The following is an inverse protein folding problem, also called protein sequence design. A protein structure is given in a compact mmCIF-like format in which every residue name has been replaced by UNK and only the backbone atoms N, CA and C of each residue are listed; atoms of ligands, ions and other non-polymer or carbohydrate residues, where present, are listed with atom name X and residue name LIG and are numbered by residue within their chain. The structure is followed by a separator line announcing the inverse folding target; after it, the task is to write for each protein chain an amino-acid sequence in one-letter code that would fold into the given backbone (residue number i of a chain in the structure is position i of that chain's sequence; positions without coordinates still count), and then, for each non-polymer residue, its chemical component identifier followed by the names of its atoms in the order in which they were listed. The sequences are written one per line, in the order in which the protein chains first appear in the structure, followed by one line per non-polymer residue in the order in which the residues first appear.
data_IF_334941067338
#
_entry.id   IF_334941067338
#
_cell.length_a   1.000
_cell.length_b   1.000
_cell.length_c   1.000
_cell.angle_alpha   90.00
_cell.angle_beta   90.00
_cell.angle_gamma   90.00
#
_symmetry.space_group_name_H-M   'P 1'
#
loop_
_entity.id
_entity.type
_entity.pdbx_description
1 polymer ?
#
# COMPACT_ATOMS: atom_id res chain seq x y z
N UNK A 1 46.69 30.39 -28.96
CA UNK A 1 46.02 29.71 -29.52
C UNK A 1 45.51 28.45 -29.73
N UNK A 2 47.32 27.62 -30.55
CA UNK A 2 47.09 26.16 -30.16
C UNK A 2 46.55 25.73 -28.91
N UNK A 3 47.21 26.05 -27.96
CA UNK A 3 46.82 25.79 -26.25
C UNK A 3 45.76 25.73 -26.18
N UNK A 4 45.01 26.80 -26.30
CA UNK A 4 43.09 27.04 -26.63
C UNK A 4 43.00 25.96 -27.28
N UNK A 5 42.64 25.75 -27.96
CA UNK A 5 42.06 24.51 -28.95
C UNK A 5 42.75 23.14 -28.28
N UNK A 6 43.69 22.74 -27.85
CA UNK A 6 44.14 21.34 -27.46
C UNK A 6 43.72 21.23 -26.14
N UNK A 7 42.78 22.45 -25.25
CA UNK A 7 42.87 22.34 -23.91
C UNK A 7 41.02 22.01 -24.22
N UNK A 8 40.62 22.59 -25.37
CA UNK A 8 38.83 22.47 -25.87
C UNK A 8 38.46 20.83 -26.34
N UNK A 9 40.26 20.60 -26.72
CA UNK A 9 40.05 19.41 -27.95
C UNK A 9 39.94 18.29 -26.58
N UNK A 10 40.39 18.53 -25.29
CA UNK A 10 40.92 17.33 -24.39
C UNK A 10 39.35 17.25 -23.51
N UNK A 11 38.87 18.31 -23.24
CA UNK A 11 37.63 18.69 -22.81
C UNK A 11 36.65 17.95 -23.36
N UNK A 12 36.34 18.09 -24.67
CA UNK A 12 35.45 17.25 -25.61
C UNK A 12 35.47 16.14 -25.43
N UNK A 13 37.20 15.26 -25.98
CA UNK A 13 37.44 14.04 -25.84
C UNK A 13 37.01 14.01 -24.33
N UNK A 14 37.48 14.22 -23.69
CA UNK A 14 36.81 13.56 -22.07
C UNK A 14 35.43 13.24 -22.04
N UNK A 15 34.81 14.25 -22.63
CA UNK A 15 33.66 14.54 -22.23
C UNK A 15 32.68 13.04 -23.44
N UNK A 16 33.11 13.54 -24.67
CA UNK A 16 32.83 11.69 -25.66
C UNK A 16 33.01 10.74 -25.01
N UNK A 17 34.41 10.42 -24.79
CA UNK A 17 34.80 9.60 -23.90
C UNK A 17 34.04 8.75 -22.88
N UNK A 18 33.13 9.73 -22.62
CA UNK A 18 32.21 9.00 -21.04
C UNK A 18 30.97 8.54 -21.70
N UNK A 19 31.37 7.60 -22.17
CA UNK A 19 29.98 6.54 -22.09
C UNK A 19 29.31 6.88 -20.65
N UNK A 20 30.02 6.45 -19.91
CA UNK A 20 29.61 6.58 -18.19
C UNK A 20 28.71 7.61 -17.69
N UNK A 21 28.78 8.88 -18.79
CA UNK A 21 27.65 9.86 -17.86
C UNK A 21 26.54 9.59 -18.32
N UNK A 22 26.14 9.43 -19.26
CA UNK A 22 24.44 8.92 -20.07
C UNK A 22 24.01 7.24 -19.08
N UNK A 23 25.43 6.67 -19.24
CA UNK A 23 24.99 5.09 -17.73
C UNK A 23 24.74 6.26 -16.55
N UNK A 24 25.06 6.96 -16.02
CA UNK A 24 25.00 7.49 -14.64
C UNK A 24 23.98 8.53 -14.01
N UNK A 25 23.46 9.17 -14.89
CA UNK A 25 22.79 10.02 -15.30
C UNK A 25 21.12 8.69 -15.34
N UNK A 26 21.06 7.86 -15.85
CA UNK A 26 20.14 6.88 -16.41
C UNK A 26 19.98 5.90 -15.25
N UNK A 27 20.99 5.57 -13.88
CA UNK A 27 21.26 4.94 -13.17
C UNK A 27 20.93 5.79 -12.22
N UNK A 28 21.19 7.37 -12.07
CA UNK A 28 21.12 8.28 -11.11
C UNK A 28 18.67 8.12 -11.46
N UNK A 29 18.87 8.36 -12.36
CA UNK A 29 17.16 8.69 -12.65
C UNK A 29 16.66 7.42 -11.89
N UNK A 30 17.18 6.09 -12.36
CA UNK A 30 16.27 4.91 -12.40
C UNK A 30 16.07 4.64 -10.53
N UNK A 31 17.24 4.81 -9.72
CA UNK A 31 17.54 5.06 -8.51
C UNK A 31 16.38 5.52 -7.62
N UNK A 32 16.34 7.09 -8.31
CA UNK A 32 15.32 7.80 -7.56
C UNK A 32 14.02 7.67 -8.02
N UNK A 33 13.64 7.09 -8.87
CA UNK A 33 12.52 6.72 -9.53
C UNK A 33 12.14 4.98 -8.64
N UNK A 34 13.22 4.40 -8.49
CA UNK A 34 13.02 3.11 -7.21
C UNK A 34 12.78 3.73 -5.97
N UNK A 35 12.96 4.74 -5.63
CA UNK A 35 12.94 5.68 -4.05
C UNK A 35 11.57 6.11 -4.44
N UNK A 36 11.19 6.52 -5.10
CA UNK A 36 9.52 7.17 -5.40
C UNK A 36 8.60 6.23 -5.45
N UNK A 37 8.92 5.12 -6.46
CA UNK A 37 7.82 3.62 -6.41
C UNK A 37 8.22 2.80 -4.98
N UNK A 38 9.07 2.99 -4.12
CA UNK A 38 8.77 2.19 -2.92
C UNK A 38 8.18 3.09 -1.94
N UNK A 39 8.05 4.56 -2.03
CA UNK A 39 7.55 5.13 -1.05
C UNK A 39 5.63 5.48 -1.36
N UNK A 40 5.57 5.42 -3.06
CA UNK A 40 4.14 5.24 -3.17
C UNK A 40 3.48 3.86 -2.97
N UNK A 41 4.08 2.58 -2.59
CA UNK A 41 3.62 0.88 -2.89
C UNK A 41 3.52 1.20 -0.83
N UNK A 42 4.43 2.10 -0.43
CA UNK A 42 3.89 1.90 1.17
C UNK A 42 3.17 3.10 1.74
N UNK A 43 3.15 3.89 0.52
CA UNK A 43 1.38 5.18 0.67
C UNK A 43 0.18 3.86 0.54
N UNK A 44 0.52 3.81 -0.70
CA UNK A 44 -0.55 2.45 -1.05
C UNK A 44 -1.54 1.69 -0.10
N UNK A 45 -0.45 0.97 0.50
CA UNK A 45 -0.83 -0.13 1.56
C UNK A 45 -1.07 0.98 3.10
N UNK A 46 -0.44 1.63 3.28
CA UNK A 46 -0.94 2.58 4.71
C UNK A 46 -2.83 2.90 4.08
N UNK A 47 -2.57 3.39 3.28
CA UNK A 47 -3.93 4.06 2.95
C UNK A 47 -5.24 3.42 3.00
N UNK A 48 -4.71 2.13 1.87
CA UNK A 48 -5.82 0.85 1.57
C UNK A 48 -6.18 0.51 2.68
N UNK A 49 -5.23 0.20 3.85
CA UNK A 49 -5.64 -0.61 5.10
C UNK A 49 -6.05 0.55 6.04
N UNK A 50 -6.16 1.45 6.35
CA UNK A 50 -6.41 2.84 6.92
C UNK A 50 -8.01 2.60 6.31
N UNK A 51 -8.35 2.77 4.94
CA UNK A 51 -9.31 2.86 4.43
C UNK A 51 -10.45 1.82 4.74
N UNK A 52 -10.23 0.85 5.08
CA UNK A 52 -10.39 -0.55 4.93
C UNK A 52 -11.12 -0.20 6.72
N UNK A 53 -10.10 -0.06 7.59
CA UNK A 53 -10.34 -0.04 9.15
C UNK A 53 -11.07 0.73 9.57
N UNK A 54 -11.42 2.09 9.07
CA UNK A 54 -11.61 3.32 8.83
C UNK A 54 -14.00 3.05 8.32
N UNK A 55 -13.86 2.67 7.48
CA UNK A 55 -15.08 2.11 6.96
C UNK A 55 -15.84 0.75 8.20
N UNK A 56 -14.74 -0.17 8.91
CA UNK A 56 -15.33 -1.19 9.62
C UNK A 56 -15.49 0.02 10.87
N UNK A 57 -14.85 0.85 11.45
CA UNK A 57 -14.70 1.59 12.78
C UNK A 57 -15.88 2.03 12.84
N UNK A 58 -15.96 3.08 11.36
CA UNK A 58 -17.42 3.76 11.57
C UNK A 58 -18.43 3.09 11.56
N UNK A 59 -18.66 1.91 10.77
CA UNK A 59 -20.08 0.82 11.12
C UNK A 59 -20.33 0.28 12.81
N UNK A 60 -19.50 -0.17 12.72
CA UNK A 60 -19.22 -0.42 14.81
C UNK A 60 -19.86 0.63 15.70
N UNK A 61 -19.14 1.59 15.21
CA UNK A 61 -20.13 2.79 16.18
C UNK A 61 -21.51 3.20 15.48
N UNK A 62 -21.89 2.92 14.41
CA UNK A 62 -23.29 3.14 14.18
C UNK A 62 -23.95 2.09 15.17
N UNK A 63 -23.38 0.37 14.56
CA UNK A 63 -23.74 -0.21 15.32
C UNK A 63 -24.51 -0.45 16.79
N UNK A 64 -23.23 -0.53 17.50
CA UNK A 64 -22.75 0.01 19.23
C UNK A 64 -23.89 1.25 19.55
N UNK A 65 -24.09 2.47 18.87
CA UNK A 65 -25.07 3.57 18.95
C UNK A 65 -26.39 2.89 18.93
N UNK A 66 -27.12 2.37 17.71
CA UNK A 66 -28.04 1.49 18.25
C UNK A 66 -28.98 1.05 18.94
N UNK A 67 -27.47 -0.39 19.30
CA UNK A 67 -27.72 -1.01 20.42
C UNK A 67 -28.20 -0.31 21.44
N UNK A 68 -27.43 0.64 21.75
CA UNK A 68 -27.62 1.25 23.13
C UNK A 68 -28.00 2.17 23.33
N UNK A 69 -29.33 3.41 22.23
CA UNK A 69 -29.29 4.33 22.23
C UNK A 69 -30.72 3.79 21.98
N UNK A 70 -30.92 3.26 20.94
CA UNK A 70 -32.69 2.87 20.06
C UNK A 70 -33.20 1.36 20.52
N UNK A 71 -32.63 0.44 21.11
CA UNK A 71 -32.96 -0.93 20.94
C UNK A 71 -33.56 -0.88 22.52
N UNK A 72 -33.08 -0.25 23.61
CA UNK A 72 -33.59 -0.23 25.00
C UNK A 72 -34.80 0.91 25.10
N UNK A 73 -35.17 1.64 24.25
CA UNK A 73 -35.90 2.58 23.82
C UNK A 73 -37.21 2.43 23.43
N UNK A 74 -37.11 1.13 22.39
CA UNK A 74 -38.11 0.25 21.75
C UNK A 74 -38.51 -0.51 23.10
N UNK A 75 -37.88 -1.09 23.83
CA UNK A 75 -38.55 -2.09 24.64
C UNK A 75 -39.45 -1.59 25.77
N UNK A 76 -38.87 -0.30 26.04
CA UNK A 76 -39.63 0.24 27.56
C UNK A 76 -41.30 1.11 26.69
N UNK A 77 -41.42 1.41 25.64
CA UNK A 77 -42.51 1.69 24.84
C UNK A 77 -43.62 1.43 24.35
N UNK A 78 -43.55 0.06 24.57
CA UNK A 78 -44.23 -1.09 24.46
C UNK A 78 -45.60 -1.58 25.36
N UNK A 79 -46.46 -0.82 26.08
CA UNK A 79 -47.85 -0.73 26.24
C UNK A 79 -48.80 -1.85 26.41
N UNK A 80 -48.60 -2.66 25.08
CA UNK A 80 -49.17 -3.59 24.50
C UNK A 80 -48.40 -4.82 24.49
N UNK A 81 -48.40 -6.09 24.80
CA UNK A 81 -47.37 -7.15 25.02
C UNK A 81 -46.21 -7.02 24.52
N UNK A 82 -45.18 -7.35 24.69
CA UNK A 82 -43.64 -7.30 24.75
C UNK A 82 -44.23 -7.37 23.06
N UNK A 83 -43.62 -7.18 22.40
CA UNK A 83 -43.33 -7.87 20.84
C UNK A 83 -41.68 -8.36 21.39
N UNK A 84 -41.48 -9.35 21.70
CA UNK A 84 -40.36 -10.05 22.25
C UNK A 84 -39.30 -9.66 20.71
N UNK A 85 -38.36 -8.31 21.01
CA UNK A 85 -37.51 -8.13 19.78
C UNK A 85 -36.49 -9.09 20.05
N UNK A 86 -36.74 -9.93 19.06
CA UNK A 86 -35.49 -10.98 18.83
C UNK A 86 -35.20 -10.84 17.74
N UNK A 87 -33.90 -10.20 17.64
CA UNK A 87 -32.82 -9.99 16.55
C UNK A 87 -33.09 -11.01 15.42
N UNK A 88 -33.16 -12.40 15.69
CA UNK A 88 -33.52 -13.68 15.03
C UNK A 88 -34.86 -13.65 14.51
N UNK A 89 -35.85 -13.46 15.01
CA UNK A 89 -37.40 -13.32 14.19
C UNK A 89 -38.11 -12.37 13.62
N UNK A 90 -36.97 -11.58 12.78
CA UNK A 90 -37.49 -10.78 11.28
C UNK A 90 -38.08 -9.65 11.98
N UNK A 91 -38.45 -9.22 13.29
CA UNK A 91 -39.25 -7.70 13.64
C UNK A 91 -37.83 -6.96 13.61
N UNK A 92 -36.76 -6.79 13.50
CA UNK A 92 -35.75 -5.54 13.87
C UNK A 92 -36.08 -4.30 12.80
N UNK A 93 -36.06 -3.39 12.70
CA UNK A 93 -35.76 -2.49 12.09
C UNK A 93 -34.59 -2.65 11.08
N UNK A 94 -34.84 -2.75 10.08
CA UNK A 94 -33.92 -2.82 9.26
C UNK A 94 -32.69 -2.25 9.12
N UNK A 95 -32.02 -1.09 9.53
CA UNK A 95 -30.99 -0.50 9.68
C UNK A 95 -30.10 -2.03 10.89
N UNK A 96 -30.69 -2.36 11.93
CA UNK A 96 -29.63 -3.47 12.59
C UNK A 96 -29.44 -4.37 11.79
N UNK A 97 -30.00 -4.97 10.67
CA UNK A 97 -29.75 -5.91 9.95
C UNK A 97 -28.49 -5.26 8.84
N UNK A 98 -29.13 -4.69 8.32
CA UNK A 98 -27.85 -3.60 7.30
C UNK A 98 -26.34 -3.48 8.02
N UNK A 99 -26.51 -2.96 9.31
CA UNK A 99 -25.26 -2.81 10.03
C UNK A 99 -24.23 -4.29 10.62
N UNK A 100 -25.35 -4.84 10.65
CA UNK A 100 -24.37 -6.30 11.13
C UNK A 100 -24.10 -7.20 9.94
N UNK A 101 -24.76 -7.14 8.68
CA UNK A 101 -24.34 -8.05 7.53
C UNK A 101 -23.48 -6.95 6.60
N UNK A 102 -23.56 -5.82 6.76
CA UNK A 102 -22.31 -5.04 6.23
C UNK A 102 -20.87 -5.41 7.20
N UNK A 103 -20.88 -5.41 8.49
CA UNK A 103 -19.71 -5.71 9.37
C UNK A 103 -19.27 -7.22 8.39
N UNK A 104 -20.07 -8.07 8.89
CA UNK A 104 -19.79 -9.12 8.20
C UNK A 104 -19.10 -9.05 6.94
N UNK A 105 -19.78 -8.44 5.64
CA UNK A 105 -19.14 -8.35 4.73
C UNK A 105 -17.64 -7.78 4.95
N UNK A 106 -17.28 -6.63 5.50
CA UNK A 106 -16.15 -6.11 5.31
C UNK A 106 -15.09 -6.99 5.70
N UNK A 107 -15.41 -8.12 7.51
CA UNK A 107 -14.49 -9.04 7.45
C UNK A 107 -14.11 -10.21 6.46
N UNK A 108 -15.08 -10.69 5.51
CA UNK A 108 -14.85 -11.45 4.46
C UNK A 108 -14.19 -11.15 3.73
N UNK A 109 -13.98 -9.53 3.43
CA UNK A 109 -13.63 -9.05 2.06
C UNK A 109 -11.47 -9.64 2.13
N UNK A 110 -11.24 -9.96 0.98
CA UNK A 110 -9.88 -10.39 0.72
C UNK A 110 -8.75 -8.80 1.18
N UNK A 111 -8.81 -7.98 1.83
CA UNK A 111 -8.25 -6.87 2.34
C UNK A 111 -6.99 -6.97 2.51
N UNK A 112 -6.49 -8.08 3.26
CA UNK A 112 -5.47 -8.34 3.92
C UNK A 112 -4.46 -8.95 2.63
N UNK A 113 -5.30 -10.07 1.95
CA UNK A 113 -4.18 -10.50 0.89
C UNK A 113 -4.00 -9.58 -0.37
N UNK A 114 -4.40 -8.36 -0.24
CA UNK A 114 -4.17 -6.70 -1.51
C UNK A 114 -3.13 -6.20 -0.64
N UNK A 115 -3.28 -5.93 0.79
CA UNK A 115 -2.48 -5.43 1.87
C UNK A 115 -0.54 -6.38 1.69
N UNK A 116 -0.43 -7.67 1.99
CA UNK A 116 0.27 -8.54 1.51
C UNK A 116 1.07 -8.62 0.29
N UNK A 117 -0.13 -8.50 -0.61
CA UNK A 117 0.56 -8.54 -1.97
C UNK A 117 1.17 -7.24 -2.42
N UNK A 118 0.98 -6.02 -1.57
CA UNK A 118 1.62 -4.07 -1.92
C UNK A 118 3.10 -4.81 -1.28
N UNK A 119 2.91 -5.18 -0.09
CA UNK A 119 4.17 -5.10 0.40
C UNK A 119 5.03 -6.40 0.20
N UNK A 120 5.01 -7.75 -0.08
CA UNK A 120 5.86 -8.25 -1.03
C UNK A 120 6.14 -7.80 -2.32
N UNK A 121 5.43 -6.72 -3.22
CA UNK A 121 5.88 -5.57 -4.11
C UNK A 121 7.05 -4.50 -3.94
N UNK A 122 6.46 -4.23 -2.63
CA UNK A 122 7.74 -2.91 -2.06
C UNK A 122 8.93 -3.95 -1.72
N UNK A 123 9.01 -4.98 -1.20
CA UNK A 123 10.09 -5.81 -1.00
C UNK A 123 11.45 -6.39 -1.76
N UNK A 124 10.52 -6.64 -2.98
CA UNK A 124 10.66 -6.95 -4.55
C UNK A 124 11.59 -5.38 -5.17
N UNK A 125 10.91 -4.51 -4.65
CA UNK A 125 11.09 -2.75 -5.13
C UNK A 125 12.42 -2.45 -4.55
N UNK A 126 12.75 -2.70 -3.03
CA UNK A 126 13.47 -2.84 -2.37
C UNK A 126 14.83 -3.28 -3.03
N UNK A 127 14.88 -4.31 -3.66
CA UNK A 127 16.18 -5.35 -4.32
C UNK A 127 16.67 -4.43 -5.53
N UNK A 128 15.86 -3.43 -5.84
CA UNK A 128 16.98 -2.67 -7.00
C UNK A 128 17.42 -0.99 -6.29
N UNK A 129 17.15 -0.88 -4.91
CA UNK A 129 18.40 -0.23 -4.29
C UNK A 129 19.30 -0.82 -4.15
N UNK A 130 20.58 0.39 -3.90
CA UNK A 130 21.42 -0.38 -3.92
C UNK A 130 21.65 -0.64 -2.30
N UNK A 131 22.04 -2.19 -2.21
CA UNK A 131 22.46 -2.33 -0.59
C UNK A 131 23.41 -1.10 0.43
N UNK A 132 22.56 -0.69 0.65
CA UNK A 132 23.28 0.21 1.91
C UNK A 132 23.41 -0.96 2.98
N UNK A 133 24.75 -1.39 2.86
CA UNK A 133 24.59 -1.91 4.07
C UNK A 133 24.31 -1.00 5.60
N UNK A 134 23.65 -1.48 6.14
CA UNK A 134 23.09 -1.02 7.57
C UNK A 134 24.00 -0.96 8.92
N UNK A 135 24.92 0.29 8.46
CA UNK A 135 26.03 0.07 9.51
C UNK A 135 25.73 0.20 10.24
N UNK A 136 24.75 -0.50 11.26
CA UNK A 136 24.63 -0.19 12.98
C UNK A 136 25.82 -0.39 13.63
N UNK A 137 25.84 0.85 14.43
CA UNK A 137 26.72 0.66 15.62
C UNK A 137 28.44 0.99 15.18
N UNK A 138 28.57 2.47 15.85
CA UNK A 138 29.84 3.16 16.29
C UNK A 138 31.11 3.56 15.29
N UNK A 139 30.63 5.18 14.27
CA UNK A 139 32.07 5.96 14.82
C UNK A 139 31.63 7.12 14.25
N UNK A 140 31.01 7.87 15.48
CA UNK A 140 31.65 9.34 15.41
C UNK A 140 32.84 9.31 14.97
N UNK A 141 33.01 10.26 14.04
CA UNK A 141 34.11 11.15 13.27
C UNK A 141 33.61 11.69 12.01
N UNK A 142 33.89 13.16 12.14
CA UNK A 142 33.55 14.64 11.24
C UNK A 142 33.65 13.94 9.80
N UNK A 143 32.13 14.54 9.20
CA UNK A 143 32.31 15.12 8.15
C UNK A 143 33.45 16.81 7.81
N UNK A 144 34.59 16.82 7.10
CA UNK A 144 35.30 17.83 7.25
C UNK A 144 35.24 17.67 5.87
N UNK A 145 34.80 18.64 4.83
CA UNK A 145 35.47 18.86 4.04
C UNK A 145 36.45 19.62 3.92
N UNK A 146 37.81 19.27 3.67
CA UNK A 146 39.25 20.13 3.10
C UNK A 146 39.65 19.46 2.11
N UNK A 147 39.64 20.93 1.28
CA UNK A 147 40.32 21.49 0.39
C UNK A 147 41.56 21.20 0.50
N UNK A 148 42.97 20.60 -0.19
CA UNK A 148 43.83 21.01 -0.31
C UNK A 148 44.75 20.56 -1.87
N UNK A 149 45.24 21.22 -2.18
CA UNK A 149 46.51 21.07 -3.90
C UNK A 149 47.45 20.60 -3.75
N UNK A 150 47.72 19.64 -4.68
CA UNK A 150 49.35 19.61 -4.82
C UNK A 150 49.61 18.27 -4.94
N UNK A 151 50.29 17.99 -5.89
CA UNK A 151 51.98 16.72 -5.99
C UNK A 151 51.77 15.29 -6.00
N UNK A 152 52.24 14.98 -6.80
CA UNK A 152 52.57 13.63 -7.19
C UNK A 152 53.27 12.75 -6.36
N UNK A 153 52.30 10.90 -5.94
CA UNK A 153 53.26 9.73 -5.90
C UNK A 153 52.29 9.00 -6.22
N UNK A 154 52.95 8.13 -6.60
CA UNK A 154 51.63 6.73 -6.79
C UNK A 154 51.66 5.65 -6.51
N UNK A 155 50.80 5.33 -5.86
CA UNK A 155 51.39 3.66 -5.52
C UNK A 155 49.92 3.25 -6.29
N UNK A 156 49.50 2.41 -6.85
CA UNK A 156 48.60 1.34 -7.42
C UNK A 156 47.75 0.68 -5.85
N UNK A 157 46.40 0.74 -5.80
CA UNK A 157 45.46 0.18 -4.97
C UNK A 157 43.98 0.15 -5.97
N UNK A 158 43.99 -0.74 -7.00
CA UNK A 158 42.38 -1.39 -7.35
C UNK A 158 42.02 -1.69 -6.62
N UNK A 159 40.79 -0.74 -6.28
CA UNK A 159 39.96 -1.09 -5.10
C UNK A 159 38.16 -1.75 -6.44
N UNK A 160 38.75 -2.59 -6.92
CA UNK A 160 37.74 -2.94 -8.01
C UNK A 160 36.63 -3.93 -7.27
N UNK A 161 35.56 -2.89 -6.70
CA UNK A 161 34.64 -3.32 -6.65
C UNK A 161 33.68 -3.82 -6.93
N UNK A 162 34.17 -5.37 -6.83
CA UNK A 162 33.39 -6.63 -7.21
C UNK A 162 31.85 -6.72 -6.93
N UNK A 163 31.06 -5.56 -7.37
CA UNK A 163 29.62 -5.91 -7.96
C UNK A 163 29.91 -7.04 -8.66
N UNK A 164 29.39 -8.13 -8.55
CA UNK A 164 28.80 -9.06 -9.43
C UNK A 164 27.78 -9.10 -10.13
N UNK A 165 27.71 -8.87 -12.07
CA UNK A 165 26.93 -8.44 -12.69
C UNK A 165 25.31 -8.93 -12.34
N UNK A 166 24.99 -8.59 -11.40
CA UNK A 166 23.51 -8.77 -10.96
C UNK A 166 23.42 -8.65 -12.30
N UNK A 167 22.15 -9.71 -12.67
CA UNK A 167 21.67 -10.02 -14.13
C UNK A 167 20.53 -8.80 -13.79
N UNK A 168 19.76 -7.83 -14.37
CA UNK A 168 19.08 -6.82 -14.02
C UNK A 168 17.65 -7.51 -14.87
N UNK A 169 18.10 -8.41 -15.68
CA UNK A 169 16.50 -9.10 -16.26
C UNK A 169 15.82 -9.98 -15.58
N UNK A 170 16.37 -10.85 -14.53
CA UNK A 170 15.80 -11.30 -13.62
C UNK A 170 15.29 -10.50 -12.23
N UNK A 171 15.86 -9.59 -12.10
CA UNK A 171 15.35 -8.71 -11.42
C UNK A 171 13.95 -7.73 -11.47
N UNK A 172 14.42 -7.63 -13.06
CA UNK A 172 12.78 -7.17 -13.98
C UNK A 172 11.96 -8.46 -13.90
N UNK A 173 12.36 -9.05 -14.20
CA UNK A 173 10.93 -10.60 -14.00
C UNK A 173 10.76 -10.69 -12.57
N UNK A 174 11.26 -10.63 -12.09
CA UNK A 174 10.92 -10.51 -10.08
C UNK A 174 9.53 -9.51 -9.97
N UNK A 175 10.18 -8.19 -10.51
CA UNK A 175 8.78 -7.11 -10.43
C UNK A 175 8.16 -7.10 -11.06
N UNK A 176 8.48 -7.82 -12.37
CA UNK A 176 6.79 -7.97 -13.07
C UNK A 176 5.78 -9.06 -12.85
N UNK A 177 6.33 -10.25 -12.11
CA UNK A 177 5.87 -11.00 -11.54
C UNK A 177 5.35 -10.67 -10.22
N UNK A 178 5.82 -9.87 -9.54
CA UNK A 178 5.49 -9.33 -8.11
C UNK A 178 4.18 -8.29 -8.88
N UNK A 179 3.99 -7.58 -9.81
CA UNK A 179 2.74 -6.66 -9.95
C UNK A 179 1.99 -7.39 -10.62
N UNK A 180 2.29 -8.56 -11.49
CA UNK A 180 0.99 -9.37 -11.78
C UNK A 180 -0.01 -9.74 -10.69
N UNK A 181 0.67 -10.46 -9.71
CA UNK A 181 0.20 -11.01 -8.12
C UNK A 181 -0.44 -10.09 -7.29
N UNK A 182 0.14 -8.71 -7.54
CA UNK A 182 -0.55 -7.62 -6.68
C UNK A 182 -1.93 -7.05 -7.86
N UNK A 183 -1.81 -6.97 -8.80
CA UNK A 183 -3.34 -6.65 -9.61
C UNK A 183 -4.05 -7.80 -10.13
N UNK A 184 -4.04 -9.19 -9.64
CA UNK A 184 -4.69 -10.06 -9.55
C UNK A 184 -5.26 -10.38 -8.12
N UNK A 185 -4.52 -9.82 -6.93
CA UNK A 185 -5.11 -10.10 -5.66
C UNK A 185 -5.74 -8.27 -5.40
N UNK A 186 -5.80 -7.37 -6.30
CA UNK A 186 -6.94 -6.48 -6.25
C UNK A 186 -7.93 -6.66 -7.00
N UNK A 187 -7.98 -7.65 -8.48
CA UNK A 187 -8.73 -8.21 -8.89
C UNK A 187 -9.99 -8.80 -8.09
N UNK A 188 -9.60 -9.65 -7.04
CA UNK A 188 -10.25 -10.49 -6.49
C UNK A 188 -10.87 -9.86 -5.41
N UNK A 189 -10.09 -9.00 -5.18
CA UNK A 189 -10.79 -8.15 -3.88
C UNK A 189 -12.19 -7.50 -4.59
N UNK A 190 -11.53 -6.82 -5.78
CA UNK A 190 -12.73 -5.86 -6.27
C UNK A 190 -13.94 -6.49 -6.74
N UNK A 191 -14.06 -8.23 -7.39
CA UNK A 191 -14.49 -8.55 -7.85
C UNK A 191 -15.18 -9.46 -6.67
N UNK A 192 -15.04 -9.74 -5.49
CA UNK A 192 -15.49 -10.52 -4.49
C UNK A 192 -16.28 -8.67 -3.76
N UNK A 193 -16.08 -7.38 -3.88
CA UNK A 193 -16.16 -6.26 -3.27
C UNK A 193 -18.21 -6.13 -4.26
N UNK A 194 -17.87 -6.42 -5.59
CA UNK A 194 -19.23 -6.32 -6.03
C UNK A 194 -20.11 -7.43 -6.05
N UNK A 195 -20.01 -8.97 -5.50
CA UNK A 195 -20.76 -10.22 -5.42
C UNK A 195 -21.33 -10.01 -3.94
N UNK A 196 -20.26 -9.16 -3.13
CA UNK A 196 -21.06 -9.21 -1.70
C UNK A 196 -22.10 -8.14 -1.09
N UNK A 197 -21.26 -7.11 -2.27
CA UNK A 197 -22.45 -5.58 -2.11
C UNK A 197 -23.63 -6.17 -2.74
N UNK A 198 -23.70 -6.23 -3.56
CA UNK A 198 -25.24 -7.12 -4.36
C UNK A 198 -26.08 -8.03 -3.31
N UNK A 199 -25.07 -8.91 -2.55
CA UNK A 199 -26.18 -9.55 -1.50
C UNK A 199 -26.10 -8.84 -0.29
N UNK A 200 -25.40 -7.74 0.12
CA UNK A 200 -25.88 -6.91 1.22
C UNK A 200 -27.35 -6.08 0.86
N UNK A 201 -27.06 -5.76 -0.44
CA UNK A 201 -28.48 -5.04 -1.19
C UNK A 201 -29.59 -5.77 -0.90
N UNK A 202 -29.62 -7.31 -1.56
CA UNK A 202 -30.57 -8.07 -1.37
C UNK A 202 -31.08 -8.20 0.34
N UNK A 203 -30.08 -8.76 1.01
CA UNK A 203 -30.25 -8.35 2.39
C UNK A 203 -31.29 -7.61 2.85
N UNK A 204 -30.50 -6.44 3.00
CA UNK A 204 -31.26 -5.26 3.43
C UNK A 204 -32.97 -5.06 3.08
N UNK A 205 -32.77 -5.24 1.64
CA UNK A 205 -34.36 -5.14 0.78
C UNK A 205 -35.38 -6.27 1.62
N UNK A 206 -34.91 -7.51 1.57
CA UNK A 206 -35.70 -8.70 2.45
C UNK A 206 -35.98 -8.17 3.99
N UNK A 207 -34.66 -7.46 4.51
CA UNK A 207 -34.99 -7.04 5.90
C UNK A 207 -36.37 -6.23 6.03
N UNK A 208 -36.14 -5.16 5.12
CA UNK A 208 -37.43 -3.87 4.96
C UNK A 208 -38.54 -4.58 4.47
N UNK A 209 -38.94 -5.43 3.71
CA UNK A 209 -40.18 -6.03 3.32
C UNK A 209 -40.53 -6.93 4.18
N UNK A 210 -39.69 -7.33 4.97
CA UNK A 210 -40.07 -8.39 6.37
C UNK A 210 -40.76 -7.15 7.37
N UNK A 211 -40.18 -6.42 7.51
CA UNK A 211 -40.41 -5.52 8.69
C UNK A 211 -41.38 -4.69 8.68
N UNK A 212 -41.99 -4.20 7.30
CA UNK A 212 -43.18 -3.71 6.59
C UNK A 212 -44.01 -4.64 6.54
N UNK A 213 -44.07 -6.08 6.22
CA UNK A 213 -45.42 -7.07 6.53
C UNK A 213 -45.23 -7.28 8.16
N UNK A 214 -44.26 -6.79 9.03
CA UNK A 214 -44.85 -7.23 10.55
C UNK A 214 -45.46 -6.20 11.06
N UNK A 215 -45.34 -5.15 10.42
CA UNK A 215 -45.97 -3.74 10.70
C UNK A 215 -47.65 -3.55 10.30
N UNK A 216 -48.28 -3.94 9.60
CA UNK A 216 -49.34 -4.64 9.00
C UNK A 216 -50.22 -5.15 9.52
N UNK A 217 -49.56 -5.78 10.45
CA UNK A 217 -50.35 -7.47 10.74
C UNK A 217 -50.24 -7.31 12.62
N UNK A 218 -49.85 -6.20 12.92
CA UNK A 218 -49.98 -5.56 14.12
C UNK A 218 -51.10 -4.51 14.21
#
# INVERSE_FOLDING_TARGET
MLDCHKKQYNVILVACNNGNTKVSIRSEAHHQATILLEFELNSLCSNFTKWISMQKSYLQAINRWLHKCIFPLKQMSSKKKPIEFDPKRHIAPPIFVTCQDWLALLDSLPGKEVADAIKDLVTVTTHFLPRQEKSHENSKLSFTFSRKAGQNAGLEGDIQRNESPVDWSLKHDSFQSGLVVFLDRLKTFAESSVRQYETLQKSIKEAHDNYEKALLRT
#
